data_IF_366313077411
#
_entry.id   IF_366313077411
#
_cell.length_a   1.000
_cell.length_b   1.000
_cell.length_c   1.000
_cell.angle_alpha   90.00
_cell.angle_beta   90.00
_cell.angle_gamma   90.00
#
_symmetry.space_group_name_H-M   'P 1'
#
loop_
_entity.id
_entity.type
_entity.pdbx_description
1 polymer ?
#
# COMPACT_ATOMS: atom_id res chain seq x y z
N UNK A 1 9.03 29.88 -9.23
CA UNK A 1 9.26 28.82 -8.67
C UNK A 1 10.33 28.46 -7.95
N UNK A 2 10.77 28.81 -6.55
CA UNK A 2 11.81 28.69 -6.29
C UNK A 2 12.06 27.07 -5.60
N UNK A 3 13.32 26.71 -5.14
CA UNK A 3 13.57 25.55 -4.73
C UNK A 3 12.54 24.91 -3.51
N UNK A 4 12.81 26.12 -2.83
CA UNK A 4 11.75 26.04 -0.91
C UNK A 4 10.22 25.85 -1.76
N UNK A 5 9.82 26.40 -2.82
CA UNK A 5 8.53 25.98 -3.02
C UNK A 5 8.60 24.41 -3.78
N UNK A 6 9.36 24.17 -3.89
CA UNK A 6 9.37 22.36 -4.83
C UNK A 6 9.52 21.87 -3.85
N UNK A 7 10.21 22.07 -3.09
CA UNK A 7 10.38 21.49 -1.25
C UNK A 7 9.07 21.07 -0.50
N UNK A 8 8.17 22.16 -0.21
CA UNK A 8 7.44 22.51 0.59
C UNK A 8 6.02 21.43 -0.18
N UNK A 9 6.27 21.78 -1.80
CA UNK A 9 5.20 21.03 -3.09
C UNK A 9 5.14 19.38 -2.68
N UNK A 10 6.77 18.96 -2.18
CA UNK A 10 6.78 17.82 -1.89
C UNK A 10 6.61 17.25 -0.64
N UNK A 11 6.38 18.04 0.30
CA UNK A 11 5.17 17.46 1.45
C UNK A 11 4.11 17.24 1.47
N UNK A 12 3.36 18.36 0.86
CA UNK A 12 2.26 18.78 0.68
C UNK A 12 1.25 17.28 0.12
N UNK A 13 2.48 17.12 -0.75
CA UNK A 13 2.24 16.07 -2.10
C UNK A 13 1.97 14.54 -0.81
N UNK A 14 3.06 14.62 -0.21
CA UNK A 14 3.30 13.29 0.63
C UNK A 14 1.70 13.31 1.74
N UNK A 15 1.49 14.26 2.28
CA UNK A 15 -0.08 14.53 3.20
C UNK A 15 -1.05 14.61 2.39
N UNK A 16 -1.17 14.93 0.87
CA UNK A 16 -2.40 14.17 -0.32
C UNK A 16 -2.65 13.30 -0.05
N UNK A 17 -1.50 12.26 -0.27
CA UNK A 17 -1.24 10.82 -0.46
C UNK A 17 -1.58 10.12 0.44
N UNK A 18 -1.72 10.60 2.22
CA UNK A 18 -1.75 10.17 3.20
C UNK A 18 -3.26 10.11 3.11
N UNK A 19 -3.84 11.02 2.88
CA UNK A 19 -5.49 11.36 2.55
C UNK A 19 -6.14 10.64 1.86
N UNK A 20 -5.12 10.04 0.52
CA UNK A 20 -6.24 9.26 -0.25
C UNK A 20 -5.85 7.84 0.12
N UNK A 21 -5.03 7.20 0.65
CA UNK A 21 -4.58 5.86 1.44
C UNK A 21 -6.14 5.88 2.48
N UNK A 22 -6.21 7.19 3.08
CA UNK A 22 -7.54 6.78 3.83
C UNK A 22 -8.30 6.45 3.48
N UNK A 23 -8.83 7.08 2.19
CA UNK A 23 -10.04 7.19 1.31
C UNK A 23 -10.45 5.82 0.83
N UNK A 24 -9.10 4.84 0.43
CA UNK A 24 -8.96 3.50 -0.17
C UNK A 24 -9.39 2.84 1.60
N UNK A 25 -9.16 2.88 2.47
CA UNK A 25 -9.49 2.35 3.60
C UNK A 25 -10.62 2.15 3.79
N UNK A 26 -11.42 3.61 4.09
CA UNK A 26 -12.64 3.80 4.65
C UNK A 26 -14.08 3.30 3.04
N UNK A 27 -12.88 3.56 1.94
CA UNK A 27 -13.88 2.38 0.56
C UNK A 27 -14.14 1.14 0.88
N UNK A 28 -12.54 0.68 1.25
CA UNK A 28 -13.05 -1.11 1.70
C UNK A 28 -14.00 -1.28 2.90
N UNK A 29 -13.81 -0.73 3.71
CA UNK A 29 -14.62 -0.76 4.94
C UNK A 29 -16.31 -0.47 4.70
N UNK A 30 -16.58 0.34 3.55
CA UNK A 30 -17.84 0.76 3.77
C UNK A 30 -18.52 -0.66 3.00
N UNK A 31 -17.61 -1.20 1.83
CA UNK A 31 -18.19 -2.13 0.63
C UNK A 31 -17.86 -3.57 1.34
N UNK A 32 -17.72 -4.21 2.17
CA UNK A 32 -17.86 -5.21 2.66
C UNK A 32 -18.53 -5.20 4.38
N UNK A 33 -18.75 -6.89 4.33
CA UNK A 33 -19.13 -6.86 5.76
C UNK A 33 -18.40 -7.03 6.62
N UNK A 34 -18.55 -7.08 7.79
CA UNK A 34 -17.99 -7.02 9.05
C UNK A 34 -17.28 -8.29 9.10
N UNK A 35 -18.15 -9.51 8.78
CA UNK A 35 -17.65 -10.98 9.00
C UNK A 35 -16.21 -10.83 7.83
N UNK A 36 -16.61 -10.63 6.66
CA UNK A 36 -15.69 -10.75 5.28
C UNK A 36 -14.54 -10.24 5.96
N UNK A 37 -14.47 -9.00 6.44
CA UNK A 37 -13.19 -7.82 7.04
C UNK A 37 -12.45 -8.97 7.77
N UNK A 38 -13.08 -9.50 8.50
CA UNK A 38 -12.68 -10.13 9.68
C UNK A 38 -11.48 -11.53 8.82
N UNK A 39 -12.42 -12.32 8.27
CA UNK A 39 -11.63 -13.43 7.47
C UNK A 39 -10.33 -12.86 6.59
N UNK A 40 -10.11 -11.80 6.45
CA UNK A 40 -9.78 -11.10 5.16
C UNK A 40 -8.28 -10.39 5.96
N UNK A 41 -8.60 -9.60 7.14
CA UNK A 41 -7.44 -9.25 7.87
C UNK A 41 -6.81 -10.40 8.50
N UNK A 42 -7.20 -11.49 9.12
CA UNK A 42 -6.54 -12.73 9.55
C UNK A 42 -5.61 -13.27 8.19
N UNK A 43 -6.19 -13.58 7.45
CA UNK A 43 -5.59 -14.32 5.88
C UNK A 43 -4.28 -13.01 5.75
N UNK A 44 -4.34 -11.42 5.77
CA UNK A 44 -3.28 -10.81 5.33
C UNK A 44 -2.75 -10.57 6.59
N UNK A 45 -3.19 -10.58 8.30
CA UNK A 45 -1.86 -10.83 8.91
C UNK A 45 -1.38 -12.21 9.23
N UNK A 46 -1.40 -13.39 8.60
CA UNK A 46 -0.51 -14.37 8.35
C UNK A 46 0.45 -14.37 6.97
N UNK A 47 -0.10 -13.50 6.03
CA UNK A 47 0.96 -12.95 4.84
C UNK A 47 1.81 -12.01 5.69
N UNK A 48 1.58 -10.86 6.50
CA UNK A 48 2.09 -10.23 6.63
C UNK A 48 3.33 -10.82 7.86
N UNK A 49 3.09 -11.38 8.91
CA UNK A 49 4.19 -12.42 9.53
C UNK A 49 4.94 -13.08 9.02
N UNK A 50 4.88 -13.69 7.72
CA UNK A 50 5.43 -14.40 6.67
C UNK A 50 6.45 -13.46 6.16
N UNK A 51 5.86 -12.28 5.35
CA UNK A 51 6.64 -11.48 4.72
C UNK A 51 7.63 -10.55 6.01
N UNK A 52 7.78 -10.32 6.95
CA UNK A 52 8.28 -9.96 8.13
C UNK A 52 9.62 -10.79 8.28
N UNK A 53 9.58 -12.28 8.01
CA UNK A 53 10.65 -13.07 8.30
C UNK A 53 11.67 -12.78 6.78
N UNK A 54 11.05 -12.36 6.15
CA UNK A 54 12.01 -12.22 4.40
C UNK A 54 12.55 -10.37 4.93
N UNK A 55 11.83 -9.45 5.30
CA UNK A 55 12.07 -8.05 5.03
C UNK A 55 11.84 -7.37 6.74
N UNK A 56 12.17 -7.66 7.27
CA UNK A 56 12.33 -7.57 9.31
C UNK A 56 12.35 -5.70 9.37
N UNK A 57 12.84 -4.84 8.82
CA UNK A 57 13.03 -3.63 8.53
C UNK A 57 12.37 -2.92 7.97
N UNK A 58 11.43 -2.88 7.03
CA UNK A 58 10.91 -2.56 6.07
C UNK A 58 9.91 -1.46 6.51
N UNK A 59 9.20 -1.73 7.95
CA UNK A 59 8.26 -0.76 8.51
C UNK A 59 9.41 0.32 8.81
N UNK A 60 10.25 0.40 9.59
CA UNK A 60 11.32 1.37 9.80
C UNK A 60 11.52 2.58 8.73
N UNK A 61 12.15 1.57 7.86
CA UNK A 61 12.08 2.12 6.36
C UNK A 61 11.17 2.66 5.47
N UNK A 62 10.44 2.30 5.35
CA UNK A 62 9.29 2.89 4.68
C UNK A 62 8.59 4.31 5.57
N UNK A 63 8.71 4.04 7.49
CA UNK A 63 8.49 5.59 7.67
C UNK A 63 9.81 6.26 7.48
N UNK A 64 10.84 6.49 7.91
CA UNK A 64 12.18 7.14 6.92
C UNK A 64 11.73 7.17 5.63
N UNK A 65 11.27 6.96 4.79
CA UNK A 65 11.11 7.27 2.93
C UNK A 65 9.95 8.19 3.20
N UNK A 66 9.23 8.38 4.28
CA UNK A 66 8.04 9.61 4.42
C UNK A 66 8.60 10.59 4.88
N UNK A 67 10.43 10.73 5.02
CA UNK A 67 10.47 11.96 5.53
C UNK A 67 11.11 12.99 4.60
N UNK A 68 11.11 12.08 3.34
CA UNK A 68 11.78 12.29 2.24
C UNK A 68 10.69 13.55 1.55
N UNK A 69 11.22 14.45 0.97
CA UNK A 69 9.95 14.95 0.19
C UNK A 69 9.45 14.25 -1.10
N UNK A 70 7.89 14.39 -1.83
CA UNK A 70 7.80 13.48 -3.04
C UNK A 70 7.70 12.08 -2.50
N UNK A 71 8.57 11.01 -1.81
CA UNK A 71 8.46 9.47 -2.00
C UNK A 71 7.34 8.88 -1.38
N UNK A 72 5.96 9.77 -0.30
CA UNK A 72 4.85 9.10 -0.45
C UNK A 72 4.00 9.29 -1.20
N UNK A 73 4.30 10.50 -2.20
CA UNK A 73 3.50 10.65 -3.67
C UNK A 73 3.75 9.82 -4.55
N UNK A 74 5.29 9.33 -5.04
CA UNK A 74 5.25 8.25 -6.17
C UNK A 74 5.19 6.85 -5.19
N UNK A 75 5.01 6.59 -3.95
CA UNK A 75 4.94 5.38 -3.67
C UNK A 75 3.36 4.75 -3.81
N UNK A 76 2.49 5.87 -2.94
CA UNK A 76 1.33 5.48 -2.74
C UNK A 76 0.85 5.35 -4.44
N UNK A 77 0.91 6.74 -4.78
CA UNK A 77 0.85 7.05 -6.46
C UNK A 77 1.16 6.02 -7.30
N UNK A 78 1.82 5.05 -6.96
CA UNK A 78 2.64 3.93 -7.90
C UNK A 78 2.02 2.69 -7.65
N UNK A 79 1.57 2.71 -6.30
CA UNK A 79 0.36 1.68 -6.09
C UNK A 79 -0.85 1.75 -6.03
N UNK A 80 -1.35 2.81 -6.13
CA UNK A 80 -2.92 2.97 -6.91
C UNK A 80 -2.79 2.71 -8.15
N UNK A 81 -2.03 3.19 -9.02
CA UNK A 81 -1.75 2.75 -10.11
C UNK A 81 -1.84 1.10 -10.47
N UNK A 82 -0.95 0.58 -9.65
CA UNK A 82 -0.91 -1.11 -9.80
C UNK A 82 -2.18 -1.55 -9.50
N UNK A 83 -2.83 -1.13 -8.26
CA UNK A 83 -3.83 -1.78 -7.67
C UNK A 83 -5.20 -1.50 -8.85
N UNK A 84 -4.84 -0.49 -9.30
CA UNK A 84 -6.11 0.12 -10.50
C UNK A 84 -5.91 -0.66 -12.01
N UNK A 85 -4.99 -1.24 -12.14
CA UNK A 85 -4.65 -1.85 -13.61
C UNK A 85 -4.78 -3.46 -13.39
N UNK A 86 -5.01 -3.87 -11.99
CA UNK A 86 -5.02 -5.28 -11.18
C UNK A 86 -6.69 -5.39 -10.92
N UNK A 87 -7.39 -4.46 -10.73
CA UNK A 87 -8.62 -4.47 -10.47
C UNK A 87 -9.47 -4.31 -12.09
N UNK A 88 -8.78 -3.63 -12.72
CA UNK A 88 -9.20 -3.68 -14.50
C UNK A 88 -9.15 -4.29 -15.07
N UNK A 89 -7.66 -5.72 -14.99
CA UNK A 89 -7.68 -6.76 -15.08
C UNK A 89 -8.53 -7.87 -14.93
N UNK A 90 -8.72 -8.27 -13.35
CA UNK A 90 -9.12 -9.07 -12.86
C UNK A 90 -11.37 -8.61 -12.62
N UNK A 91 -11.83 -9.34 -12.97
CA UNK A 91 -13.04 -8.87 -13.11
C UNK A 91 -13.72 -9.79 -11.97
N UNK A 92 -14.20 -9.06 -10.93
CA UNK A 92 -14.42 -9.22 -9.64
C UNK A 92 -13.72 -9.18 -8.32
N UNK A 93 -12.52 -9.08 -8.54
CA UNK A 93 -11.30 -8.80 -7.54
C UNK A 93 -11.87 -7.49 -6.68
N UNK A 94 -11.31 -7.75 -5.73
CA UNK A 94 -11.29 -6.59 -4.59
C UNK A 94 -10.17 -5.50 -3.94
N UNK A 95 -9.90 -4.59 -3.19
CA UNK A 95 -8.30 -4.60 -2.97
C UNK A 95 -7.83 -5.29 -1.77
N UNK A 96 -8.66 -6.40 -1.44
CA UNK A 96 -8.75 -7.62 -1.03
C UNK A 96 -7.35 -8.63 -1.57
N UNK A 97 -8.02 -8.59 -2.65
CA UNK A 97 -7.60 -9.48 -3.54
C UNK A 97 -6.12 -9.18 -3.97
N UNK A 98 -5.63 -7.51 -4.45
CA UNK A 98 -5.02 -7.05 -4.50
C UNK A 98 -3.32 -7.25 -3.55
N UNK A 99 -3.92 -7.09 -2.47
CA UNK A 99 -3.00 -6.72 -1.15
C UNK A 99 -2.47 -8.18 -1.11
N UNK A 100 -3.27 -9.20 -1.53
CA UNK A 100 -3.09 -10.71 -1.08
C UNK A 100 -2.00 -11.31 -2.08
N UNK A 101 -2.73 -10.90 -3.69
CA UNK A 101 -1.84 -10.89 -4.79
C UNK A 101 0.16 -10.62 -4.36
N UNK A 102 -0.13 -8.69 -4.15
CA UNK A 102 1.12 -8.52 -3.89
C UNK A 102 2.09 -9.00 -2.66
N UNK A 103 1.21 -9.43 -1.32
CA UNK A 103 2.53 -10.15 -0.31
C UNK A 103 2.80 -11.49 -0.77
N UNK A 104 1.57 -12.15 -1.58
CA UNK A 104 2.06 -13.56 -1.74
C UNK A 104 3.54 -13.87 -3.12
N UNK A 105 3.30 -12.92 -4.02
CA UNK A 105 4.39 -12.58 -5.38
C UNK A 105 5.54 -12.53 -4.82
N UNK A 106 5.77 -10.94 -3.97
CA UNK A 106 6.93 -10.44 -2.90
C UNK A 106 7.31 -12.01 -1.85
N UNK A 107 6.43 -12.56 -1.71
CA UNK A 107 6.71 -13.85 -0.56
C UNK A 107 7.92 -14.54 -1.40
N UNK A 108 7.05 -15.19 -2.46
CA UNK A 108 7.38 -15.57 -3.26
C UNK A 108 8.81 -15.86 -3.85
N UNK A 109 9.06 -14.22 -4.71
CA UNK A 109 10.31 -13.99 -4.93
C UNK A 109 11.38 -13.62 -3.93
N UNK A 110 11.14 -13.61 -2.74
CA UNK A 110 12.23 -13.80 -1.83
C UNK A 110 12.64 -15.03 -1.24
N UNK A 111 11.85 -15.78 -1.56
CA UNK A 111 11.98 -17.66 -1.52
C UNK A 111 12.56 -18.33 -2.64
N UNK A 112 12.98 -17.30 -3.57
CA UNK A 112 13.12 -18.01 -5.16
C UNK A 112 14.67 -16.95 -5.08
N UNK A 113 15.01 -16.50 -4.45
CA UNK A 113 16.18 -15.60 -4.45
C UNK A 113 17.58 -15.56 -3.22
#
# INVERSE_FOLDING_TARGET
MSYEDIFILGWLANIFMFFINILVIVMVIKNNDSESLKEQSLAIESLKKEFDKYYPYHKQLTLLAYFLPFTGFFRVGFRIFEMFMFLSKNKGANVYHFIEYKYTNDIQRAKNS
#
